data_IF_951357691838
#
_entry.id   IF_951357691838
#
_cell.length_a   1.000
_cell.length_b   1.000
_cell.length_c   1.000
_cell.angle_alpha   90.00
_cell.angle_beta   90.00
_cell.angle_gamma   90.00
#
_symmetry.space_group_name_H-M   'P 1'
#
loop_
_entity.id
_entity.type
_entity.pdbx_description
1 polymer ?
#
# COMPACT_ATOMS: atom_id res chain seq x y z
N UNK A 1 9.49 -17.71 8.02
CA UNK A 1 9.82 -17.24 9.52
C UNK A 1 9.34 -15.64 9.67
N UNK A 2 8.81 -15.89 10.56
CA UNK A 2 8.13 -14.23 11.61
C UNK A 2 8.93 -13.67 11.43
N UNK A 3 9.17 -12.06 10.76
CA UNK A 3 9.76 -10.66 11.08
C UNK A 3 9.30 -9.80 12.43
N UNK A 4 9.84 -9.74 13.63
CA UNK A 4 9.30 -8.74 14.18
C UNK A 4 10.33 -8.04 14.38
N UNK A 5 9.65 -6.24 14.08
CA UNK A 5 10.57 -5.63 14.39
C UNK A 5 9.79 -3.95 14.48
N UNK A 6 10.19 -3.43 15.14
CA UNK A 6 9.58 -1.70 15.78
C UNK A 6 8.85 -0.77 15.19
N UNK A 7 9.99 -0.43 14.13
CA UNK A 7 9.60 0.63 13.19
C UNK A 7 9.91 0.00 11.62
N UNK A 8 9.34 0.17 10.65
CA UNK A 8 9.93 0.22 9.07
C UNK A 8 9.34 1.43 8.56
N UNK A 9 10.68 1.75 8.32
CA UNK A 9 10.45 3.19 7.26
C UNK A 9 10.65 3.09 5.50
N UNK A 10 9.65 3.12 4.71
CA UNK A 10 10.27 2.81 3.27
C UNK A 10 9.85 4.58 2.46
N UNK A 11 10.94 5.06 1.75
CA UNK A 11 10.97 6.15 0.98
C UNK A 11 11.21 5.83 -0.51
N UNK A 12 10.56 6.02 -1.24
CA UNK A 12 11.02 5.97 -2.63
C UNK A 12 10.53 7.34 -3.59
N UNK A 13 11.03 8.09 -4.21
CA UNK A 13 11.51 8.80 -4.79
C UNK A 13 12.00 9.30 -6.35
N UNK A 14 11.31 9.85 -7.22
CA UNK A 14 11.38 9.80 -8.53
C UNK A 14 11.75 8.45 -9.56
N UNK A 15 11.00 7.45 -9.37
CA UNK A 15 11.18 6.00 -9.68
C UNK A 15 10.47 6.50 -10.73
N UNK A 16 11.13 5.69 -11.75
CA UNK A 16 10.33 5.01 -12.91
C UNK A 16 10.75 3.62 -13.49
N UNK A 17 9.94 2.95 -13.60
CA UNK A 17 9.54 1.66 -14.42
C UNK A 17 8.81 1.27 -14.57
N UNK A 18 9.06 -0.20 -15.33
CA UNK A 18 8.19 -0.97 -15.97
C UNK A 18 7.26 -1.60 -15.11
N UNK A 19 8.08 -2.57 -14.44
CA UNK A 19 7.26 -3.17 -13.22
C UNK A 19 7.38 -3.09 -11.98
N UNK A 20 6.85 -3.68 -10.97
CA UNK A 20 7.48 -4.08 -9.40
C UNK A 20 6.88 -5.15 -9.29
N UNK A 21 7.50 -5.90 -8.49
CA UNK A 21 7.45 -7.27 -8.01
C UNK A 21 7.62 -6.70 -6.99
N UNK A 22 6.62 -7.35 -5.30
CA UNK A 22 7.58 -7.65 -3.93
C UNK A 22 6.51 -8.50 -3.89
N UNK A 23 6.99 -9.56 -2.86
CA UNK A 23 6.84 -10.87 -1.81
C UNK A 23 6.75 -10.33 -0.54
N UNK A 24 6.50 -10.27 0.51
CA UNK A 24 6.46 -10.30 1.67
C UNK A 24 5.92 -11.14 2.64
N UNK A 25 6.96 -11.66 3.70
CA UNK A 25 6.51 -12.84 4.55
C UNK A 25 5.85 -11.91 6.03
N UNK A 26 4.84 -12.80 6.66
CA UNK A 26 4.08 -12.31 7.69
C UNK A 26 5.37 -11.23 8.97
N UNK A 27 4.71 -10.17 9.22
CA UNK A 27 4.98 -9.28 9.86
C UNK A 27 4.32 -8.49 11.34
N UNK A 28 5.09 -8.57 12.23
CA UNK A 28 4.65 -8.08 13.39
C UNK A 28 5.32 -6.76 13.32
N UNK A 29 4.88 -5.97 13.74
CA UNK A 29 5.41 -4.44 13.59
C UNK A 29 4.90 -2.96 14.83
N UNK A 30 5.27 -2.06 15.31
CA UNK A 30 4.45 -1.35 16.14
C UNK A 30 3.90 -0.16 14.77
N UNK A 31 4.88 0.34 13.86
CA UNK A 31 4.96 1.40 12.87
C UNK A 31 5.14 1.29 11.58
N UNK A 32 4.59 1.39 10.81
CA UNK A 32 5.12 1.23 9.33
C UNK A 32 4.91 2.84 8.55
N UNK A 33 5.91 3.55 8.05
CA UNK A 33 5.57 4.63 7.59
C UNK A 33 6.22 4.61 5.79
N UNK A 34 5.18 4.74 5.10
CA UNK A 34 5.47 4.76 3.69
C UNK A 34 5.17 5.94 2.70
N UNK A 35 6.59 6.39 2.51
CA UNK A 35 6.70 7.90 1.32
C UNK A 35 6.64 7.60 0.10
N UNK A 36 6.22 8.05 -0.71
CA UNK A 36 5.97 7.75 -2.27
C UNK A 36 5.91 9.19 -2.87
N UNK A 37 6.67 9.07 -3.84
CA UNK A 37 7.04 10.85 -4.27
C UNK A 37 7.25 10.72 -6.05
N UNK A 38 6.59 11.39 -6.89
CA UNK A 38 6.93 11.05 -8.51
C UNK A 38 7.45 9.75 -9.02
N UNK A 39 6.19 8.69 -8.44
CA UNK A 39 6.39 7.74 -9.24
C UNK A 39 6.00 7.06 -10.51
N UNK A 40 6.27 6.65 -11.35
CA UNK A 40 5.43 6.44 -13.05
C UNK A 40 5.71 4.77 -12.94
N UNK A 41 5.10 3.80 -12.88
CA UNK A 41 4.63 2.40 -13.22
C UNK A 41 4.06 2.13 -14.04
N UNK A 42 4.52 1.07 -14.84
CA UNK A 42 3.13 -0.04 -15.66
C UNK A 42 2.31 -0.36 -15.28
N UNK A 43 2.94 -1.58 -14.04
CA UNK A 43 2.63 -2.64 -13.55
C UNK A 43 3.19 -2.40 -12.45
N UNK A 44 2.44 -2.74 -11.19
CA UNK A 44 2.91 -3.35 -10.01
C UNK A 44 2.20 -4.55 -9.23
N UNK A 45 2.60 -5.68 -9.18
CA UNK A 45 2.29 -6.84 -8.02
C UNK A 45 2.44 -6.48 -6.25
N UNK A 46 2.09 -6.70 -6.05
CA UNK A 46 1.98 -6.72 -4.87
C UNK A 46 1.55 -7.74 -3.21
N UNK A 47 2.06 -8.86 -3.22
CA UNK A 47 1.40 -10.12 -3.00
C UNK A 47 2.11 -10.27 -0.74
N UNK A 48 1.67 -9.73 -0.07
CA UNK A 48 1.52 -10.17 1.41
C UNK A 48 1.04 -10.99 2.36
N UNK A 49 2.09 -11.90 3.11
CA UNK A 49 1.17 -12.54 3.94
C UNK A 49 0.97 -11.71 5.53
N UNK A 50 0.77 -12.34 6.66
CA UNK A 50 -0.03 -11.57 7.72
C UNK A 50 0.86 -10.51 8.33
N UNK A 51 -0.45 -9.46 8.47
CA UNK A 51 -0.03 -8.00 9.54
C UNK A 51 -0.06 -8.05 10.30
N UNK A 52 0.19 -7.71 11.15
CA UNK A 52 -0.09 -7.24 12.20
C UNK A 52 0.44 -5.71 12.78
N UNK A 53 -0.14 -4.52 12.97
CA UNK A 53 1.00 -3.41 13.34
C UNK A 53 -0.43 -2.61 13.85
N UNK A 54 0.09 -1.37 14.96
CA UNK A 54 -0.36 -0.78 15.54
C UNK A 54 -0.70 0.56 14.83
N UNK A 55 0.37 1.13 14.29
CA UNK A 55 -0.19 2.25 13.64
C UNK A 55 0.94 2.34 12.00
N UNK A 56 -0.11 2.97 11.18
CA UNK A 56 0.18 2.96 9.46
C UNK A 56 -0.25 4.08 9.52
N UNK A 57 1.07 4.86 8.33
CA UNK A 57 1.39 5.95 7.69
C UNK A 57 1.23 6.26 6.57
N UNK A 58 0.61 6.24 4.99
CA UNK A 58 1.61 6.11 4.00
C UNK A 58 0.75 7.54 3.60
N UNK A 59 2.09 8.40 2.71
CA UNK A 59 1.59 9.42 2.03
C UNK A 59 2.04 9.23 0.20
N UNK A 60 1.53 9.76 -0.21
CA UNK A 60 1.98 9.54 -1.95
C UNK A 60 1.17 10.93 -2.67
N UNK A 61 2.02 11.03 -3.44
CA UNK A 61 2.54 12.04 -4.32
C UNK A 61 2.76 11.95 -5.71
N UNK A 62 1.91 12.42 -6.50
CA UNK A 62 2.16 12.37 -7.66
C UNK A 62 2.28 10.76 -8.78
N UNK A 63 1.53 9.61 -8.33
CA UNK A 63 1.72 8.39 -8.75
C UNK A 63 1.00 8.35 -9.69
N UNK A 64 1.51 7.49 -10.63
CA UNK A 64 0.66 7.19 -11.84
C UNK A 64 1.08 5.81 -11.78
N UNK A 65 0.07 4.87 -11.82
CA UNK A 65 0.66 3.66 -12.23
C UNK A 65 -1.01 2.69 -13.58
N UNK A 66 -0.43 1.89 -14.52
CA UNK A 66 -1.69 1.51 -15.30
C UNK A 66 -2.27 0.40 -14.47
N UNK A 67 -1.94 -0.65 -14.10
CA UNK A 67 -1.99 -1.85 -13.47
C UNK A 67 -1.56 -1.96 -12.20
N UNK A 68 -2.44 -2.41 -11.03
CA UNK A 68 -2.26 -2.58 -9.69
C UNK A 68 -2.98 -3.91 -9.60
N UNK A 69 -1.82 -4.99 -8.91
CA UNK A 69 -2.43 -5.92 -8.19
C UNK A 69 -1.99 -6.12 -7.02
N UNK A 70 -2.99 -6.77 -5.80
CA UNK A 70 -2.59 -6.60 -4.43
C UNK A 70 -3.52 -7.43 -4.11
N UNK A 71 -2.55 -8.80 -3.38
CA UNK A 71 -3.16 -10.05 -2.69
C UNK A 71 -2.29 -9.83 -1.21
N UNK A 72 -3.28 -9.74 -0.13
CA UNK A 72 -3.41 -9.61 0.94
C UNK A 72 -3.82 -10.86 2.08
N UNK A 73 -3.37 -11.56 2.78
CA UNK A 73 -3.95 -12.17 3.94
C UNK A 73 -3.30 -11.69 5.05
N UNK A 74 -4.83 -11.21 6.05
CA UNK A 74 -5.00 -11.36 7.48
C UNK A 74 -4.33 -9.94 7.91
N UNK A 75 -5.20 -9.06 7.93
CA UNK A 75 -4.24 -7.85 8.06
C UNK A 75 -5.49 -7.23 9.31
N UNK A 76 -4.18 -7.49 10.64
CA UNK A 76 -4.83 -6.39 11.34
C UNK A 76 -4.28 -5.04 11.87
N UNK A 77 -4.62 -3.91 12.05
CA UNK A 77 -4.37 -2.40 12.04
C UNK A 77 -5.30 -1.68 13.32
N UNK A 78 -4.49 -0.90 14.11
CA UNK A 78 -5.29 -0.37 15.11
C UNK A 78 -5.54 1.27 14.05
N UNK A 79 -4.51 1.94 13.69
CA UNK A 79 -4.74 3.22 13.21
C UNK A 79 -4.44 3.09 11.73
N UNK A 80 -4.95 3.10 11.19
CA UNK A 80 -4.48 3.94 9.33
C UNK A 80 -4.61 5.15 8.95
N UNK A 81 -3.75 5.92 8.64
CA UNK A 81 -3.29 7.42 7.91
C UNK A 81 -3.14 7.11 6.79
N UNK A 82 -3.41 7.86 5.56
CA UNK A 82 -3.57 8.06 4.08
C UNK A 82 -3.83 9.16 3.49
N UNK A 83 -2.54 9.86 3.41
CA UNK A 83 -2.52 11.28 2.29
C UNK A 83 -2.05 10.66 1.03
N UNK A 84 -3.01 11.39 0.32
CA UNK A 84 -3.00 10.92 -1.46
C UNK A 84 -3.02 11.94 -2.07
N UNK A 85 -2.06 12.87 -3.11
CA UNK A 85 -2.55 13.35 -3.77
C UNK A 85 -1.95 12.91 -4.79
N UNK A 86 -2.70 13.62 -6.31
CA UNK A 86 -2.43 13.30 -7.65
C UNK A 86 -2.26 11.79 -7.74
N UNK A 87 -3.03 10.93 -7.50
CA UNK A 87 -2.46 9.67 -7.79
C UNK A 87 -4.03 9.16 -8.63
N UNK A 88 -3.01 8.66 -9.99
CA UNK A 88 -4.08 8.31 -11.59
C UNK A 88 -3.56 6.53 -11.64
N UNK A 89 -4.39 5.93 -11.03
CA UNK A 89 -4.31 4.67 -11.65
C UNK A 89 -5.55 4.00 -12.72
N UNK A 90 -5.42 3.21 -13.52
CA UNK A 90 -6.07 2.50 -14.50
C UNK A 90 -6.76 1.40 -14.07
N UNK A 91 -6.28 0.60 -13.71
CA UNK A 91 -6.76 -0.50 -13.26
C UNK A 91 -6.29 -1.33 -11.98
N UNK A 92 -7.27 -1.33 -10.85
CA UNK A 92 -6.65 -2.16 -9.93
C UNK A 92 -7.66 -3.78 -9.37
N UNK A 93 -6.61 -4.31 -9.40
CA UNK A 93 -7.34 -5.56 -8.76
C UNK A 93 -7.10 -5.64 -7.36
N UNK A 94 -7.96 -6.29 -6.29
CA UNK A 94 -7.80 -6.47 -4.69
C UNK A 94 -8.26 -7.58 -4.44
N UNK A 95 -7.43 -8.11 -3.65
CA UNK A 95 -7.70 -9.93 -3.19
C UNK A 95 -7.29 -9.76 -1.92
N UNK A 96 -8.34 -9.69 -0.91
CA UNK A 96 -7.98 -9.55 0.49
C UNK A 96 -9.01 -10.89 1.55
N UNK A 97 -8.61 -11.23 2.27
CA UNK A 97 -8.91 -11.96 3.65
C UNK A 97 -8.50 -11.04 4.57
N UNK A 98 -9.89 -11.31 5.57
CA UNK A 98 -9.69 -10.96 7.13
C UNK A 98 -8.71 -9.76 7.30
N UNK A 99 -9.37 -8.40 6.97
CA UNK A 99 -8.97 -7.15 7.46
C UNK A 99 -9.89 -6.45 8.56
N UNK A 100 -9.19 -6.68 9.25
CA UNK A 100 -9.58 -5.99 10.75
C UNK A 100 -8.69 -4.30 11.18
N UNK A 101 -9.31 -2.92 10.34
CA UNK A 101 -8.96 -1.81 11.41
C UNK A 101 -10.06 -1.30 12.29
N UNK A 102 -8.82 -0.57 13.12
CA UNK A 102 -10.08 -0.42 13.97
C UNK A 102 -10.40 1.70 13.92
N UNK A 103 -9.53 1.97 13.32
CA UNK A 103 -9.57 3.65 12.63
C UNK A 103 -8.54 3.69 11.35
N UNK A 104 -9.41 4.63 10.41
CA UNK A 104 -9.14 5.21 9.42
C UNK A 104 -9.37 6.40 9.18
N UNK A 105 -8.30 7.25 8.52
CA UNK A 105 -8.18 8.63 8.47
C UNK A 105 -7.60 8.74 6.85
N UNK A 106 -8.31 9.24 6.10
CA UNK A 106 -7.69 9.45 4.56
C UNK A 106 -7.95 11.17 4.12
N UNK A 107 -6.81 11.60 3.58
CA UNK A 107 -7.29 12.38 2.71
C UNK A 107 -6.51 12.45 1.72
N UNK A 108 -7.87 12.65 0.20
CA UNK A 108 -7.48 12.58 -1.01
C UNK A 108 -7.88 12.90 -2.36
N UNK A 109 -6.48 14.60 -2.10
CA UNK A 109 -7.35 15.08 -3.22
C UNK A 109 -6.79 14.60 -5.08
N UNK A 110 -7.60 14.78 -5.84
CA UNK A 110 -7.26 14.13 -7.16
C UNK A 110 -6.89 12.62 -7.28
N UNK A 111 -7.35 11.88 -6.64
CA UNK A 111 -7.31 10.36 -6.96
C UNK A 111 -8.94 9.76 -7.64
N UNK A 112 -7.97 9.45 -9.17
CA UNK A 112 -8.94 8.74 -10.26
C UNK A 112 -8.14 7.02 -10.06
N UNK A 113 -9.68 6.79 -10.54
CA UNK A 113 -9.38 5.22 -10.59
C UNK A 113 -10.46 4.59 -12.30
N UNK A 114 -9.95 4.43 -12.76
CA UNK A 114 -11.25 3.90 -13.77
C UNK A 114 -11.68 2.75 -13.55
N UNK A 115 -11.00 1.50 -13.02
CA UNK A 115 -11.42 0.04 -12.77
C UNK A 115 -11.30 -0.41 -11.47
N UNK A 116 -11.38 -1.13 -11.15
CA UNK A 116 -12.03 -1.22 -9.45
C UNK A 116 -12.18 -2.81 -8.94
N UNK A 117 -11.36 -3.54 -9.08
CA UNK A 117 -12.06 -4.85 -8.93
C UNK A 117 -11.66 -5.74 -7.56
N UNK A 118 -12.47 -5.95 -6.75
CA UNK A 118 -11.94 -6.46 -5.28
C UNK A 118 -13.13 -7.07 -4.99
N UNK A 119 -12.03 -8.39 -4.37
CA UNK A 119 -12.38 -10.20 -3.88
C UNK A 119 -12.05 -10.35 -2.77
#
# INVERSE_FOLDING_TARGET
>A
MDVKTKNIIMNRTDVKTIDICSKRAPIKTKDIIRNRINIKTKVTIRNRGDIKTTDILMTRMDVKTKYVIRNREDVKTKDITRNLADVKTKNISRNRTDVKTKNISRNRPDVKTKNIIIN
#
